data_IF_016406510176
#
_entry.id   IF_016406510176
#
_cell.length_a   1.000
_cell.length_b   1.000
_cell.length_c   1.000
_cell.angle_alpha   90.00
_cell.angle_beta   90.00
_cell.angle_gamma   90.00
#
_symmetry.space_group_name_H-M   'P 1'
#
loop_
_entity.id
_entity.type
_entity.pdbx_description
1 polymer ?
#
# COMPACT_ATOMS: atom_id res chain seq x y z
N UNK A 1 -0.33 -4.56 41.81
CA UNK A 1 1.07 -4.93 41.75
C UNK A 1 1.50 -3.21 41.22
N UNK A 2 2.58 -3.07 42.04
CA UNK A 2 3.40 -1.91 42.45
C UNK A 2 4.25 -1.04 41.06
N UNK A 3 3.94 0.02 40.65
CA UNK A 3 4.72 0.46 39.06
C UNK A 3 6.10 0.35 39.22
N UNK A 4 6.44 0.36 40.89
CA UNK A 4 8.26 0.21 41.07
C UNK A 4 8.39 -1.37 40.48
N UNK A 5 7.72 -2.52 40.92
CA UNK A 5 7.86 -3.99 40.07
C UNK A 5 7.76 -4.34 39.13
N UNK A 6 7.23 -3.29 38.18
CA UNK A 6 6.84 -3.34 36.85
C UNK A 6 8.25 -2.89 36.46
N UNK A 7 8.67 -2.07 36.66
CA UNK A 7 10.09 -1.03 36.19
C UNK A 7 11.00 -1.79 36.08
N UNK A 8 11.82 -2.72 37.39
CA UNK A 8 12.52 -3.89 37.63
C UNK A 8 11.90 -5.23 36.59
N UNK A 9 11.07 -5.31 36.33
CA UNK A 9 10.71 -6.03 35.42
C UNK A 9 11.45 -5.57 33.63
N UNK A 10 11.06 -4.88 33.55
CA UNK A 10 11.05 -4.13 31.86
C UNK A 10 12.68 -4.13 31.65
N UNK A 11 13.41 -3.70 33.18
CA UNK A 11 15.07 -3.75 32.71
C UNK A 11 15.57 -5.29 32.53
N UNK A 12 15.09 -5.90 32.94
CA UNK A 12 15.17 -7.33 32.25
C UNK A 12 15.13 -8.06 31.08
N UNK A 13 14.08 -7.32 30.30
CA UNK A 13 13.68 -7.77 29.28
C UNK A 13 14.82 -7.36 28.39
N UNK A 14 14.89 -8.59 27.00
CA UNK A 14 15.48 -8.33 25.89
C UNK A 14 15.19 -7.50 25.11
N UNK A 15 16.14 -7.24 23.99
CA UNK A 15 15.33 -6.44 22.77
C UNK A 15 14.38 -7.10 22.12
N UNK A 16 14.35 -8.57 22.27
CA UNK A 16 13.22 -8.89 21.33
C UNK A 16 11.95 -9.03 22.32
N UNK A 17 12.13 -9.91 23.25
CA UNK A 17 10.78 -9.45 24.34
C UNK A 17 9.82 -8.23 24.47
N UNK A 18 10.75 -7.19 24.64
CA UNK A 18 10.66 -5.63 24.80
C UNK A 18 9.66 -5.12 23.49
N UNK A 19 10.24 -5.52 22.38
CA UNK A 19 9.72 -5.39 21.09
C UNK A 19 8.57 -5.70 20.67
N UNK A 20 8.09 -7.42 21.11
CA UNK A 20 7.10 -7.98 21.42
C UNK A 20 5.98 -7.09 22.22
N UNK A 21 6.46 -6.78 23.37
CA UNK A 21 5.30 -5.97 24.60
C UNK A 21 5.12 -4.54 23.91
N UNK A 22 6.17 -3.68 23.50
CA UNK A 22 5.57 -2.54 22.57
C UNK A 22 4.38 -2.96 21.48
N UNK A 23 4.59 -3.64 20.33
CA UNK A 23 3.59 -3.81 19.58
C UNK A 23 2.11 -4.15 19.83
N UNK A 24 2.48 -5.48 21.00
CA UNK A 24 0.91 -5.71 22.02
C UNK A 24 0.51 -4.48 22.62
N UNK A 25 1.24 -3.53 23.47
CA UNK A 25 0.57 -2.44 23.95
C UNK A 25 0.05 -1.44 23.03
N UNK A 26 0.53 -1.45 21.49
CA UNK A 26 0.36 -0.56 20.40
C UNK A 26 -1.08 -1.34 20.33
N UNK A 27 -1.10 -2.46 19.93
CA UNK A 27 -2.71 -3.04 19.52
C UNK A 27 -3.55 -3.10 20.51
N UNK A 28 -3.54 -3.07 21.94
CA UNK A 28 -4.20 -2.93 22.89
C UNK A 28 -4.91 -1.12 22.68
N UNK A 29 -4.20 0.01 22.18
CA UNK A 29 -4.22 1.09 22.60
C UNK A 29 -3.65 1.51 23.86
N UNK A 30 -3.07 0.59 24.57
CA UNK A 30 -2.54 1.11 25.57
C UNK A 30 -1.42 1.73 25.57
N UNK A 31 -0.99 3.14 25.20
CA UNK A 31 -0.04 4.31 24.86
C UNK A 31 0.95 4.76 26.17
N UNK A 32 0.43 4.37 27.41
CA UNK A 32 1.40 4.72 28.40
C UNK A 32 2.34 3.70 28.99
N UNK A 33 1.87 2.08 28.40
CA UNK A 33 2.60 1.26 28.75
C UNK A 33 3.50 0.98 27.68
N UNK A 34 3.01 1.44 26.68
CA UNK A 34 4.15 1.62 25.10
C UNK A 34 5.29 2.43 25.29
N UNK A 35 4.92 3.63 26.40
CA UNK A 35 5.97 4.30 26.19
C UNK A 35 6.58 4.15 27.35
N UNK A 36 5.99 3.25 28.41
CA UNK A 36 6.99 3.03 29.49
C UNK A 36 8.14 1.79 29.12
N UNK A 37 7.43 0.95 28.01
CA UNK A 37 8.27 0.18 27.44
C UNK A 37 9.79 0.75 26.59
N UNK A 38 9.14 1.95 26.39
CA UNK A 38 9.79 2.39 25.09
C UNK A 38 11.24 3.14 26.40
N UNK A 39 10.82 4.16 27.26
CA UNK A 39 11.85 4.39 27.94
C UNK A 39 12.29 3.46 29.36
N UNK A 40 12.12 2.49 29.68
CA UNK A 40 12.55 1.79 30.12
C UNK A 40 13.59 0.43 29.21
N UNK A 41 13.97 1.02 27.80
CA UNK A 41 14.98 0.75 26.98
C UNK A 41 16.75 1.20 27.42
N UNK A 42 17.35 0.44 27.43
CA UNK A 42 18.61 0.54 27.54
C UNK A 42 19.32 1.53 26.23
N UNK A 43 19.59 2.65 26.48
CA UNK A 43 20.39 3.33 25.66
C UNK A 43 21.35 3.40 25.47
N UNK A 44 21.99 3.67 24.43
CA UNK A 44 23.37 3.66 23.91
C UNK A 44 23.48 4.45 22.73
N UNK A 45 24.78 5.29 22.47
CA UNK A 45 25.64 6.12 21.52
C UNK A 45 25.90 4.92 20.32
N UNK A 46 25.24 5.05 19.25
CA UNK A 46 25.87 4.72 17.80
C UNK A 46 25.91 5.62 16.94
N UNK A 47 27.14 5.21 16.21
CA UNK A 47 27.11 6.07 14.95
C UNK A 47 26.08 5.77 13.45
N UNK A 48 25.74 6.59 12.93
CA UNK A 48 24.93 6.09 12.02
C UNK A 48 25.24 6.51 10.56
N UNK A 49 25.74 6.17 9.51
CA UNK A 49 25.66 7.00 8.52
C UNK A 49 24.54 8.08 8.06
N UNK A 50 25.01 8.90 7.38
CA UNK A 50 24.08 10.13 7.33
C UNK A 50 22.96 10.13 6.52
N UNK A 51 22.85 9.32 5.52
CA UNK A 51 21.89 8.46 4.26
C UNK A 51 20.75 7.90 5.15
N UNK A 52 21.21 7.11 6.69
CA UNK A 52 20.63 6.10 6.87
C UNK A 52 18.84 6.58 7.02
N UNK A 53 18.78 7.50 7.44
CA UNK A 53 17.44 8.00 7.93
C UNK A 53 16.39 7.53 6.75
N UNK A 54 16.77 8.34 5.13
CA UNK A 54 16.36 8.43 4.13
C UNK A 54 16.32 7.01 3.62
N UNK A 55 17.23 6.34 3.42
CA UNK A 55 17.41 4.64 3.49
C UNK A 55 16.41 3.51 4.24
N UNK A 56 16.20 4.14 5.53
CA UNK A 56 14.82 3.66 6.55
C UNK A 56 13.68 4.07 5.79
N UNK A 57 13.50 5.41 5.14
CA UNK A 57 12.37 5.79 5.05
C UNK A 57 11.91 5.13 3.44
N UNK A 58 12.75 4.89 2.62
CA UNK A 58 12.73 4.22 1.34
C UNK A 58 11.97 2.81 1.30
N UNK A 59 12.86 2.31 2.41
CA UNK A 59 12.54 0.84 2.60
C UNK A 59 11.02 0.65 2.76
N UNK A 60 10.12 1.53 3.69
CA UNK A 60 8.92 2.02 4.39
C UNK A 60 8.10 2.23 3.33
N UNK A 61 8.41 3.24 2.13
CA UNK A 61 7.55 3.67 1.19
C UNK A 61 7.67 2.53 -0.02
N UNK A 62 8.62 1.67 -0.27
CA UNK A 62 9.02 0.57 -1.08
C UNK A 62 8.05 -0.37 -0.40
N UNK A 63 7.88 -0.78 0.76
CA UNK A 63 7.32 -1.69 1.17
C UNK A 63 5.58 -1.16 1.24
N UNK A 64 5.15 0.33 1.55
CA UNK A 64 3.87 0.54 1.19
C UNK A 64 3.15 0.26 0.01
N UNK A 65 4.37 0.95 -1.35
CA UNK A 65 3.84 0.73 -2.58
C UNK A 65 3.69 -0.68 -3.05
N UNK A 66 4.48 -1.80 -2.89
CA UNK A 66 4.14 -3.01 -2.98
C UNK A 66 3.05 -3.48 -2.39
N UNK A 67 2.40 -3.15 -1.34
CA UNK A 67 1.39 -3.80 -0.18
C UNK A 67 0.22 -2.98 -1.44
N UNK A 68 0.17 -2.03 -1.75
CA UNK A 68 -0.55 -1.50 -2.63
C UNK A 68 -1.03 -1.54 -3.85
N UNK A 69 0.24 -1.80 -4.41
CA UNK A 69 -0.28 -2.73 -5.73
C UNK A 69 0.18 -4.08 -5.78
N UNK A 70 -0.13 -5.01 -4.77
CA UNK A 70 -0.03 -6.37 -4.57
C UNK A 70 -1.98 -6.70 -3.96
N UNK A 71 -2.56 -5.31 -3.35
CA UNK A 71 -3.90 -5.35 -3.00
C UNK A 71 -4.58 -5.27 -4.31
N UNK A 72 -4.15 -4.06 -5.20
CA UNK A 72 -5.01 -3.80 -7.07
C UNK A 72 -5.07 -5.15 -7.21
N UNK A 73 -3.96 -5.38 -7.32
CA UNK A 73 -3.72 -6.63 -8.22
C UNK A 73 -4.63 -7.80 -8.31
N UNK A 74 -4.69 -7.97 -6.70
CA UNK A 74 -5.69 -9.09 -6.27
C UNK A 74 -7.11 -8.65 -6.40
N UNK A 75 -7.50 -7.35 -6.38
CA UNK A 75 -8.82 -6.99 -6.32
C UNK A 75 -9.58 -6.98 -8.22
N UNK A 76 -7.66 -6.67 -8.62
CA UNK A 76 -8.58 -6.35 -10.09
C UNK A 76 -8.40 -8.02 -10.93
N UNK A 77 -7.71 -9.14 -10.30
CA UNK A 77 -8.01 -10.65 -10.53
C UNK A 77 -9.50 -10.97 -10.56
N UNK A 78 -9.52 -10.84 -8.90
CA UNK A 78 -11.08 -10.87 -8.59
C UNK A 78 -12.32 -10.39 -9.71
N UNK A 79 -12.24 -9.22 -9.99
CA UNK A 79 -13.15 -8.40 -10.82
C UNK A 79 -13.04 -9.24 -12.18
N UNK A 80 -11.60 -9.07 -12.80
CA UNK A 80 -11.65 -10.62 -13.92
C UNK A 80 -12.20 -11.29 -13.57
N UNK A 81 -12.03 -12.45 -13.27
CA UNK A 81 -12.77 -13.70 -12.64
C UNK A 81 -14.52 -13.60 -12.61
N UNK A 82 -14.95 -12.37 -11.88
CA UNK A 82 -16.60 -12.08 -11.51
C UNK A 82 -16.96 -11.51 -12.97
N UNK A 83 -16.29 -10.80 -13.94
CA UNK A 83 -16.67 -10.25 -15.56
C UNK A 83 -17.19 -11.58 -16.32
N UNK A 84 -15.73 -12.42 -15.94
CA UNK A 84 -15.82 -14.08 -17.01
C UNK A 84 -17.07 -14.06 -16.60
N UNK A 85 -17.59 -14.53 -15.55
CA UNK A 85 -18.56 -15.28 -14.63
C UNK A 85 -19.92 -14.95 -14.82
N UNK A 86 -19.41 -13.73 -15.24
CA UNK A 86 -21.48 -13.04 -15.57
C UNK A 86 -21.44 -12.85 -16.98
N UNK A 87 -20.80 -13.41 -17.77
CA UNK A 87 -21.36 -13.49 -19.17
C UNK A 87 -22.25 -14.47 -19.28
N UNK A 88 -23.22 -14.14 -20.22
CA UNK A 88 -24.66 -14.90 -20.68
C UNK A 88 -23.92 -16.21 -21.19
N UNK A 89 -25.00 -17.56 -19.86
CA UNK A 89 -24.39 -18.47 -20.91
C UNK A 89 -25.98 -19.10 -21.53
N UNK A 90 -25.65 -20.07 -22.31
CA UNK A 90 -26.95 -20.67 -23.04
C UNK A 90 -28.27 -21.03 -21.55
N UNK A 91 -27.77 -21.49 -20.10
CA UNK A 91 -28.63 -21.83 -19.21
C UNK A 91 -28.92 -21.03 -18.66
N UNK A 92 -28.26 -19.43 -18.60
CA UNK A 92 -28.11 -18.53 -17.36
C UNK A 92 -28.35 -16.82 -18.41
N UNK A 93 -28.95 -16.76 -18.60
CA UNK A 93 -28.76 -14.77 -19.24
C UNK A 93 -28.78 -14.41 -18.16
N UNK A 94 -27.23 -14.07 -18.38
CA UNK A 94 -26.54 -12.62 -17.39
C UNK A 94 -27.17 -11.82 -17.50
N UNK A 95 -27.84 -10.68 -16.77
CA UNK A 95 -28.98 -9.16 -16.97
C UNK A 95 -27.87 -8.75 -17.95
N UNK A 96 -27.82 -7.80 -18.51
CA UNK A 96 -26.96 -6.86 -18.87
C UNK A 96 -25.98 -6.06 -17.98
N UNK A 97 -27.28 -5.54 -17.01
CA UNK A 97 -26.85 -5.44 -15.66
C UNK A 97 -25.36 -5.24 -14.86
N UNK A 98 -25.99 -6.88 -14.70
CA UNK A 98 -24.59 -7.67 -14.13
C UNK A 98 -22.91 -7.87 -14.80
N UNK A 99 -23.43 -8.15 -16.31
CA UNK A 99 -22.36 -7.82 -16.89
C UNK A 99 -21.78 -6.51 -17.26
N UNK A 100 -22.63 -5.62 -16.95
CA UNK A 100 -21.85 -3.63 -17.18
C UNK A 100 -21.49 -3.57 -15.75
N UNK A 101 -21.91 -3.61 -14.43
CA UNK A 101 -21.49 -3.87 -13.25
C UNK A 101 -20.24 -4.69 -12.83
N UNK A 102 -20.03 -5.64 -13.53
CA UNK A 102 -18.31 -6.23 -13.39
C UNK A 102 -17.44 -5.63 -14.00
N UNK A 103 -18.09 -5.54 -15.63
CA UNK A 103 -16.59 -5.01 -16.39
C UNK A 103 -16.42 -3.36 -15.80
N UNK A 104 -17.05 -2.43 -15.22
CA UNK A 104 -16.95 -1.58 -14.68
C UNK A 104 -15.85 -1.43 -13.53
N UNK A 105 -16.17 -2.30 -12.61
CA UNK A 105 -15.25 -2.62 -11.18
C UNK A 105 -14.23 -3.00 -11.90
N UNK A 106 -13.69 -4.10 -13.26
CA UNK A 106 -12.58 -4.58 -13.72
C UNK A 106 -11.94 -3.33 -14.40
N UNK A 107 -12.28 -2.71 -15.22
CA UNK A 107 -11.78 -1.11 -15.79
C UNK A 107 -11.25 -0.13 -14.72
N UNK A 108 -11.83 -0.14 -13.53
CA UNK A 108 -11.56 0.70 -12.25
C UNK A 108 -10.50 0.19 -11.33
N UNK A 109 -10.45 -0.89 -11.49
CA UNK A 109 -9.19 -1.48 -10.96
C UNK A 109 -7.87 -2.01 -11.53
N UNK A 110 -8.14 -2.05 -13.04
CA UNK A 110 -7.21 -1.36 -14.28
C UNK A 110 -6.71 -0.22 -14.35
N UNK A 111 -7.57 0.79 -14.17
CA UNK A 111 -6.77 1.97 -14.16
C UNK A 111 -6.53 2.45 -12.92
N UNK A 112 -6.60 2.18 -11.22
CA UNK A 112 -5.98 1.94 -10.26
C UNK A 112 -4.77 1.64 -10.05
N UNK A 113 -4.65 0.16 -10.53
CA UNK A 113 -3.36 -0.52 -10.77
C UNK A 113 -2.26 0.45 -11.26
N UNK A 114 -2.45 0.52 -12.82
CA UNK A 114 -1.68 1.43 -13.40
C UNK A 114 -1.06 2.41 -12.99
N UNK A 115 -1.98 3.32 -12.70
CA UNK A 115 -2.07 4.49 -12.24
C UNK A 115 -1.12 4.06 -10.92
N UNK A 116 -0.90 3.52 -9.62
CA UNK A 116 -0.04 3.61 -9.10
C UNK A 116 1.41 2.60 -9.32
N UNK A 117 1.65 2.03 -10.72
CA UNK A 117 2.62 1.86 -10.90
C UNK A 117 3.05 2.81 -11.24
N UNK A 118 2.17 3.62 -12.14
CA UNK A 118 3.18 4.85 -12.79
C UNK A 118 3.35 6.00 -11.58
N UNK A 119 2.99 6.32 -10.62
CA UNK A 119 3.47 6.77 -9.73
C UNK A 119 4.29 6.40 -8.64
N UNK A 120 4.55 5.04 -8.37
CA UNK A 120 5.48 4.61 -8.30
C UNK A 120 6.83 4.71 -8.81
N UNK A 121 6.48 4.67 -10.05
CA UNK A 121 7.69 4.51 -11.40
C UNK A 121 8.38 6.43 -10.94
N UNK A 122 7.51 7.34 -11.68
CA UNK A 122 7.36 8.59 -11.21
C UNK A 122 8.66 9.00 -9.97
N UNK A 123 7.81 8.82 -8.64
CA UNK A 123 8.75 8.39 -7.35
C UNK A 123 10.31 7.62 -7.43
N UNK A 124 10.12 7.03 -8.07
CA UNK A 124 11.69 6.28 -8.17
C UNK A 124 12.75 6.86 -9.07
N UNK A 125 12.15 7.65 -10.39
CA UNK A 125 13.01 8.25 -11.55
C UNK A 125 12.98 9.74 -10.52
N UNK A 126 12.27 10.26 -9.75
CA UNK A 126 13.12 11.61 -9.19
C UNK A 126 14.19 11.39 -8.17
N UNK A 127 14.41 9.81 -7.65
CA UNK A 127 15.40 9.43 -6.98
C UNK A 127 16.87 9.11 -7.98
N UNK A 128 16.52 9.35 -8.75
CA UNK A 128 17.67 8.07 -9.61
C UNK A 128 17.57 6.72 -9.45
N UNK A 129 16.33 6.48 -9.09
CA UNK A 129 16.17 5.14 -8.80
C UNK A 129 15.72 4.23 -10.17
N UNK A 130 16.12 3.40 -10.69
CA UNK A 130 15.14 2.25 -11.50
C UNK A 130 14.16 1.19 -10.68
N UNK A 131 12.73 1.20 -10.84
CA UNK A 131 11.71 0.64 -10.82
C UNK A 131 11.64 -0.66 -10.69
N UNK A 132 12.21 -1.00 -11.74
CA UNK A 132 11.50 -2.24 -12.20
C UNK A 132 13.16 -3.22 -12.05
N UNK A 133 14.44 -2.75 -11.91
CA UNK A 133 15.17 -3.26 -11.39
C UNK A 133 15.31 -3.44 -10.24
N UNK A 134 14.83 -2.09 -9.21
CA UNK A 134 14.31 -2.66 -7.90
C UNK A 134 13.62 -4.10 -7.79
N UNK A 135 12.24 -3.66 -8.16
CA UNK A 135 11.41 -5.14 -8.05
C UNK A 135 12.21 -6.48 -8.47
N UNK A 136 12.93 -6.39 -9.56
CA UNK A 136 13.65 -7.73 -9.99
C UNK A 136 14.84 -8.40 -8.75
N UNK A 137 15.38 -7.37 -8.15
CA UNK A 137 16.32 -7.32 -6.87
C UNK A 137 16.06 -7.95 -5.81
N UNK A 138 14.22 -7.67 -5.43
CA UNK A 138 13.51 -8.08 -4.77
C UNK A 138 12.47 -9.57 -4.55
N UNK A 139 12.78 -9.91 -6.25
CA UNK A 139 11.82 -11.02 -6.16
C UNK A 139 10.91 -10.92 -6.11
N UNK A 140 10.20 -9.44 -6.35
CA UNK A 140 8.88 -9.04 -7.02
C UNK A 140 8.23 -10.25 -7.93
N UNK A 141 6.87 -10.26 -7.85
CA UNK A 141 6.38 -11.63 -8.37
C UNK A 141 5.82 -11.57 -9.44
N UNK A 142 5.94 -12.43 -10.57
CA UNK A 142 5.39 -12.42 -11.71
C UNK A 142 4.00 -12.16 -11.86
N UNK A 143 3.69 -12.07 -10.34
CA UNK A 143 1.96 -11.20 -10.38
C UNK A 143 1.59 -10.30 -10.64
N UNK A 144 2.31 -9.05 -9.74
CA UNK A 144 1.87 -7.92 -9.89
C UNK A 144 2.36 -7.87 -11.57
N UNK A 145 2.95 -7.98 -12.32
CA UNK A 145 3.73 -7.87 -13.31
C UNK A 145 2.66 -8.22 -14.66
N UNK A 146 2.41 -9.48 -14.77
CA UNK A 146 0.71 -9.91 -15.24
C UNK A 146 -0.14 -9.41 -14.94
N UNK A 147 -0.56 -9.04 -13.45
CA UNK A 147 -1.94 -8.10 -13.49
C UNK A 147 -1.53 -6.69 -14.35
N UNK A 148 -0.30 -6.08 -14.13
CA UNK A 148 -0.03 -4.72 -14.85
C UNK A 148 -0.41 -4.90 -16.05
N UNK A 149 0.00 -6.10 -16.62
CA UNK A 149 0.56 -5.90 -18.18
C UNK A 149 -0.86 -5.98 -18.84
N UNK A 150 -1.99 -7.22 -18.36
CA UNK A 150 -3.62 -7.41 -18.19
C UNK A 150 -4.24 -5.94 -18.16
N UNK A 151 -4.02 -5.03 -17.07
CA UNK A 151 -4.58 -4.04 -16.87
C UNK A 151 -4.07 -3.15 -17.78
N UNK A 152 -3.13 -2.65 -18.38
CA UNK A 152 -2.71 -2.09 -19.20
C UNK A 152 -3.50 -2.12 -20.79
N UNK A 153 -3.51 -3.13 -20.94
CA UNK A 153 -4.34 -4.22 -22.42
C UNK A 153 -5.71 -3.70 -22.18
N UNK A 154 -6.61 -3.48 -21.14
CA UNK A 154 -7.99 -3.41 -20.49
C UNK A 154 -8.33 -2.07 -20.27
N UNK A 155 -7.40 -1.38 -20.31
CA UNK A 155 -7.45 0.02 -19.65
C UNK A 155 -8.62 1.15 -20.31
N UNK A 156 -9.07 1.48 -19.86
CA UNK A 156 -10.23 2.84 -20.23
C UNK A 156 -9.28 3.67 -20.65
N UNK A 157 -9.75 4.95 -21.61
CA UNK A 157 -8.91 6.24 -20.97
C UNK A 157 -9.34 6.65 -19.71
N UNK A 158 -8.23 7.66 -19.43
CA UNK A 158 -8.74 8.70 -17.93
C UNK A 158 -9.79 8.74 -17.95
N UNK A 159 -10.25 9.69 -18.73
CA UNK A 159 -12.42 9.94 -19.07
C UNK A 159 -13.06 8.58 -18.74
N UNK A 160 -12.74 7.85 -19.23
CA UNK A 160 -13.48 6.98 -19.30
C UNK A 160 -13.48 6.39 -18.01
N UNK A 161 -12.16 5.93 -16.89
CA UNK A 161 -12.21 5.52 -15.96
C UNK A 161 -13.39 6.55 -14.71
N UNK A 162 -13.13 7.49 -15.20
CA UNK A 162 -13.70 8.90 -14.52
C UNK A 162 -15.37 8.97 -14.87
N UNK A 163 -15.72 8.23 -15.94
CA UNK A 163 -16.97 8.34 -16.18
C UNK A 163 -17.77 7.13 -14.77
N UNK A 164 -16.86 5.45 -15.61
CA UNK A 164 -16.66 4.38 -14.35
C UNK A 164 -16.95 4.82 -13.28
N UNK A 165 -16.18 5.74 -12.82
CA UNK A 165 -16.02 5.99 -11.23
C UNK A 165 -17.27 6.75 -10.85
N UNK A 166 -17.98 7.90 -11.64
CA UNK A 166 -18.86 8.75 -11.54
C UNK A 166 -20.12 7.87 -11.49
N UNK A 167 -20.41 6.71 -11.96
CA UNK A 167 -21.53 6.15 -12.25
C UNK A 167 -21.80 5.37 -10.82
N UNK A 168 -20.28 4.48 -10.36
CA UNK A 168 -20.34 4.06 -9.35
C UNK A 168 -20.11 4.41 -7.87
N UNK A 169 -19.38 5.88 -8.11
CA UNK A 169 -19.47 6.87 -6.84
C UNK A 169 -21.05 7.80 -6.47
N UNK A 170 -21.64 7.66 -7.36
CA UNK A 170 -22.90 8.11 -7.11
C UNK A 170 -23.41 7.85 -6.23
N UNK A 171 -23.25 6.80 -5.40
CA UNK A 171 -23.25 5.87 -4.28
C UNK A 171 -22.50 6.12 -2.54
N UNK A 172 -21.40 6.83 -2.59
CA UNK A 172 -21.21 7.30 -1.15
C UNK A 172 -19.58 8.28 -1.30
N UNK A 173 -19.01 8.78 -2.10
CA UNK A 173 -17.71 9.45 -1.77
C UNK A 173 -17.50 10.66 -2.81
N UNK A 174 -17.76 11.84 -1.90
CA UNK A 174 -18.05 13.10 -2.44
C UNK A 174 -16.18 13.39 -3.25
N UNK A 175 -15.42 12.65 -3.68
CA UNK A 175 -14.39 13.07 -4.83
C UNK A 175 -14.85 13.03 -6.04
N UNK A 176 -14.30 14.59 -6.66
CA UNK A 176 -14.60 15.00 -8.01
C UNK A 176 -13.62 14.39 -9.02
N UNK A 177 -12.67 13.99 -8.76
CA UNK A 177 -11.67 13.43 -9.52
C UNK A 177 -11.19 12.06 -9.39
N UNK A 178 -10.63 11.61 -10.14
CA UNK A 178 -9.73 10.03 -9.96
C UNK A 178 -8.14 10.44 -9.62
N UNK A 179 -7.68 9.75 -9.17
CA UNK A 179 -6.38 10.23 -8.65
C UNK A 179 -5.42 9.78 -9.78
N UNK A 180 -4.22 10.18 -9.48
CA UNK A 180 -3.60 10.10 -11.13
C UNK A 180 -2.06 9.79 -10.34
N UNK A 181 -1.08 9.57 -11.40
CA UNK A 181 0.27 8.78 -10.99
C UNK A 181 1.00 9.65 -10.12
N UNK A 182 0.51 11.02 -10.65
CA UNK A 182 1.30 12.16 -9.76
C UNK A 182 0.63 12.60 -8.28
N UNK A 183 -0.44 12.48 -8.38
CA UNK A 183 -1.15 11.98 -6.81
C UNK A 183 -0.61 10.86 -6.09
N UNK A 184 -0.32 9.97 -6.82
CA UNK A 184 0.56 9.09 -5.88
C UNK A 184 1.89 9.14 -5.59
N UNK A 185 2.92 9.42 -6.67
CA UNK A 185 4.11 10.24 -6.51
C UNK A 185 4.17 11.40 -5.54
N UNK A 186 3.24 12.02 -5.36
CA UNK A 186 3.22 12.94 -4.33
C UNK A 186 3.36 12.73 -2.95
N UNK A 187 2.17 11.67 -2.92
CA UNK A 187 1.92 10.72 -1.59
C UNK A 187 2.96 10.48 -1.05
N UNK A 188 3.47 9.43 -1.97
CA UNK A 188 5.09 8.61 -1.75
C UNK A 188 6.56 9.44 -1.39
N UNK A 189 5.94 10.57 -1.72
CA UNK A 189 7.04 11.76 -1.96
C UNK A 189 7.01 12.41 -0.42
N UNK A 190 6.07 12.76 0.02
CA UNK A 190 5.31 13.28 1.74
C UNK A 190 5.46 12.64 2.50
N UNK A 191 5.74 10.85 2.68
CA UNK A 191 5.52 9.96 3.62
C UNK A 191 7.06 9.79 3.56
N UNK A 192 8.19 9.80 2.45
CA UNK A 192 9.40 9.77 2.24
C UNK A 192 10.09 10.79 2.83
N UNK A 193 9.67 11.90 2.46
CA UNK A 193 9.88 13.22 3.06
C UNK A 193 10.20 13.38 4.97
N UNK A 194 8.66 12.68 5.11
CA UNK A 194 8.22 12.84 6.50
C UNK A 194 9.34 12.05 7.66
N UNK A 195 9.30 10.62 6.77
CA UNK A 195 10.15 9.66 7.59
C UNK A 195 11.73 9.96 7.41
N UNK A 196 12.29 10.71 6.99
CA UNK A 196 13.51 10.99 6.18
C UNK A 196 13.83 12.03 7.48
N UNK A 197 12.93 13.16 7.81
CA UNK A 197 13.34 14.12 8.61
C UNK A 197 13.35 13.82 9.82
N UNK A 198 12.63 12.83 10.17
CA UNK A 198 12.21 12.48 11.86
C UNK A 198 13.25 11.93 12.40
N UNK A 199 14.77 12.86 13.02
CA UNK A 199 15.73 12.74 14.18
C UNK A 199 15.92 14.15 14.40
#
# INVERSE_FOLDING_TARGET
MTTKTLERVYENLTARERCSLIVQAGIRGDEEERERLVRSASSGTYLIADYASYANAFTVVRSFAIEAQLELAAEFWRHVARFESARPTADDPASEEAVQQASDLMLVYAYMLTTWADGWRMFCSELGIDAEALGEAAGETDVRKTAEDMARQTMPTPEGAIRILQRLAAIETGTDRAGTAEDVAVLLREVFDKLGKNR
#
